data_IF_514604986160
#
_entry.id   IF_514604986160
#
_cell.length_a   1.000
_cell.length_b   1.000
_cell.length_c   1.000
_cell.angle_alpha   90.00
_cell.angle_beta   90.00
_cell.angle_gamma   90.00
#
_symmetry.space_group_name_H-M   'P 1'
#
loop_
_entity.id
_entity.type
_entity.pdbx_description
1 polymer ?
#
# COMPACT_ATOMS: atom_id res chain seq x y z
N UNK A 1 30.22 44.97 19.41
CA UNK A 1 28.88 44.99 18.88
C UNK A 1 29.24 43.86 17.23
N UNK A 2 29.82 44.75 16.51
CA UNK A 2 29.84 43.67 15.44
C UNK A 2 30.47 42.55 15.11
N UNK A 3 31.87 42.25 16.07
CA UNK A 3 32.12 41.17 15.84
C UNK A 3 31.47 39.79 16.45
N UNK A 4 30.84 40.10 17.72
CA UNK A 4 30.05 39.32 18.22
C UNK A 4 28.66 38.60 17.45
N UNK A 5 28.34 39.80 16.49
CA UNK A 5 27.20 39.48 15.81
C UNK A 5 27.20 38.41 14.35
N UNK A 6 28.76 38.34 13.95
CA UNK A 6 29.04 37.52 13.00
C UNK A 6 28.97 36.00 13.30
N UNK A 7 29.44 35.05 14.24
CA UNK A 7 29.40 34.22 14.46
C UNK A 7 27.66 33.70 14.99
N UNK A 8 27.08 34.74 15.16
CA UNK A 8 25.55 34.16 15.91
C UNK A 8 24.39 34.51 14.76
N UNK A 9 24.80 35.09 13.54
CA UNK A 9 24.29 35.31 12.40
C UNK A 9 24.59 34.01 11.28
N UNK A 10 25.93 33.46 11.64
CA UNK A 10 26.09 32.72 10.71
C UNK A 10 25.18 31.37 11.45
N UNK A 11 25.08 30.88 12.69
CA UNK A 11 24.15 29.92 13.08
C UNK A 11 23.17 30.08 13.43
N UNK A 12 22.10 31.28 12.89
CA UNK A 12 21.53 31.70 12.52
C UNK A 12 20.75 31.17 10.97
N UNK A 13 21.56 30.48 10.15
CA UNK A 13 21.09 30.03 8.86
C UNK A 13 20.31 28.66 9.06
N UNK A 14 20.47 27.84 10.28
CA UNK A 14 19.68 26.87 10.93
C UNK A 14 18.05 26.96 10.62
N UNK A 15 17.79 27.95 10.97
CA UNK A 15 16.13 28.95 10.94
C UNK A 15 15.51 28.47 9.25
N UNK A 16 15.92 29.07 8.47
CA UNK A 16 15.68 29.08 6.87
C UNK A 16 15.56 27.14 6.70
N UNK A 17 16.52 26.72 7.20
CA UNK A 17 16.72 25.04 7.32
C UNK A 17 15.58 23.91 7.23
N UNK A 18 15.40 24.33 8.84
CA UNK A 18 14.35 23.86 9.20
C UNK A 18 12.95 24.37 9.40
N UNK A 19 12.59 25.74 8.65
CA UNK A 19 11.27 25.89 8.11
C UNK A 19 11.12 25.23 6.54
N UNK A 20 12.54 25.22 5.71
CA UNK A 20 12.34 24.18 4.42
C UNK A 20 11.77 22.65 4.60
N UNK A 21 11.95 22.34 6.11
CA UNK A 21 11.99 20.54 6.42
C UNK A 21 10.53 20.68 6.74
N UNK A 22 9.97 21.93 7.32
CA UNK A 22 8.68 21.51 7.62
C UNK A 22 7.67 21.83 7.07
N UNK A 23 8.04 22.21 5.17
CA UNK A 23 7.16 22.74 4.30
C UNK A 23 5.92 21.46 4.19
N UNK A 24 6.93 20.40 3.55
CA UNK A 24 6.45 19.15 3.28
C UNK A 24 5.58 18.61 4.09
N UNK A 25 5.77 18.43 5.22
CA UNK A 25 4.95 17.69 6.24
C UNK A 25 4.01 18.31 7.16
N UNK A 26 3.76 19.26 6.61
CA UNK A 26 2.55 20.49 7.24
C UNK A 26 1.33 19.73 7.91
N UNK A 27 1.18 18.73 7.12
CA UNK A 27 -0.17 18.16 7.50
C UNK A 27 0.18 16.69 8.17
N UNK A 28 1.54 16.48 9.05
CA UNK A 28 1.62 15.96 9.50
C UNK A 28 2.23 15.75 11.10
N UNK A 29 1.84 17.36 11.36
CA UNK A 29 2.39 18.25 12.66
C UNK A 29 1.67 17.84 13.85
N UNK A 30 2.08 17.05 14.96
CA UNK A 30 1.52 16.98 16.44
C UNK A 30 1.01 18.12 17.03
N UNK A 31 1.69 19.52 16.57
CA UNK A 31 0.57 20.75 16.96
C UNK A 31 0.08 21.03 15.49
N UNK A 32 -0.66 22.52 15.62
CA UNK A 32 -0.65 23.56 14.82
C UNK A 32 0.13 24.37 14.34
N UNK A 33 0.95 24.65 12.93
CA UNK A 33 2.14 25.06 12.83
C UNK A 33 2.24 26.29 13.08
N UNK A 34 1.47 27.15 13.69
CA UNK A 34 1.23 28.57 14.11
C UNK A 34 1.92 28.13 15.53
N UNK A 35 1.42 27.72 16.46
CA UNK A 35 2.20 27.03 17.80
C UNK A 35 3.56 26.73 17.49
N UNK A 36 3.57 25.54 16.67
CA UNK A 36 5.13 25.57 16.20
C UNK A 36 6.34 26.40 16.30
N UNK A 37 5.90 27.62 15.18
CA UNK A 37 6.38 28.71 14.96
C UNK A 37 6.61 29.46 15.77
N UNK A 38 5.89 29.66 17.10
CA UNK A 38 5.78 30.61 17.91
C UNK A 38 6.89 30.39 19.17
N UNK A 39 6.86 28.64 18.86
CA UNK A 39 8.15 28.99 20.34
C UNK A 39 9.04 28.07 19.99
N UNK A 40 9.65 27.27 18.36
CA UNK A 40 10.44 27.06 17.37
C UNK A 40 11.67 27.98 17.09
N UNK A 41 11.19 28.66 16.70
CA UNK A 41 11.78 30.16 16.17
C UNK A 41 12.19 30.98 17.09
N UNK A 42 11.97 31.28 18.32
CA UNK A 42 12.62 31.97 19.43
C UNK A 42 13.50 31.04 20.27
N UNK A 43 12.97 29.56 20.22
CA UNK A 43 14.34 28.85 20.85
C UNK A 43 15.51 28.43 20.06
N UNK A 44 15.35 28.64 18.46
CA UNK A 44 16.43 28.64 17.92
C UNK A 44 16.89 29.65 17.78
N UNK A 45 16.58 30.91 17.42
CA UNK A 45 17.55 32.28 17.87
C UNK A 45 17.96 32.00 19.37
N UNK A 46 17.85 32.18 20.09
CA UNK A 46 18.28 31.88 21.54
C UNK A 46 19.46 31.01 21.63
N UNK A 47 19.17 29.88 21.15
CA UNK A 47 20.52 29.07 20.92
C UNK A 47 21.36 29.23 20.00
N UNK A 48 21.21 29.84 18.81
CA UNK A 48 22.02 30.53 17.96
C UNK A 48 22.53 31.73 18.27
N UNK A 49 22.08 32.42 19.32
CA UNK A 49 22.56 33.47 19.84
C UNK A 49 23.71 32.97 21.02
N UNK A 50 23.13 32.17 21.55
CA UNK A 50 23.86 31.76 22.99
C UNK A 50 24.89 30.86 22.23
N UNK A 51 25.05 30.30 21.07
CA UNK A 51 25.87 29.69 20.31
C UNK A 51 26.98 30.33 20.07
N UNK A 52 26.60 31.48 19.81
CA UNK A 52 27.49 32.42 19.06
C UNK A 52 28.51 33.26 19.93
N UNK A 53 27.59 33.80 20.86
CA UNK A 53 28.54 34.02 22.42
C UNK A 53 29.40 33.29 22.60
N UNK A 54 29.63 31.78 22.77
CA UNK A 54 30.56 31.03 22.98
C UNK A 54 31.47 30.95 22.10
N UNK A 55 31.13 30.94 20.63
CA UNK A 55 32.33 31.07 19.82
C UNK A 55 32.72 32.61 20.02
N UNK A 56 32.45 33.16 20.29
CA UNK A 56 32.82 34.77 20.55
C UNK A 56 33.91 34.92 21.32
N UNK A 57 33.76 34.07 22.33
CA UNK A 57 34.17 33.90 23.93
C UNK A 57 35.82 33.26 23.67
N UNK A 58 35.05 31.60 23.44
CA UNK A 58 36.66 31.09 23.20
C UNK A 58 37.33 31.07 22.13
N UNK A 59 37.29 32.44 21.17
CA UNK A 59 37.33 32.33 19.67
C UNK A 59 37.60 31.16 19.04
N UNK A 60 36.33 29.95 18.90
CA UNK A 60 36.08 28.78 18.15
C UNK A 60 35.46 28.56 16.64
N UNK A 61 36.12 28.05 15.52
CA UNK A 61 34.86 28.24 14.40
C UNK A 61 33.55 27.46 14.93
N UNK A 62 32.90 28.30 14.33
CA UNK A 62 30.96 28.35 14.49
C UNK A 62 30.57 26.73 13.71
N UNK A 63 31.90 26.12 13.09
CA UNK A 63 31.37 24.49 12.29
C UNK A 63 30.93 23.80 13.12
N UNK A 64 31.49 23.39 14.29
CA UNK A 64 31.15 22.80 15.18
C UNK A 64 30.05 22.86 15.97
N UNK A 65 29.55 24.05 16.74
CA UNK A 65 28.21 24.46 17.13
C UNK A 65 27.36 24.71 16.28
N UNK A 66 27.75 24.64 14.78
CA UNK A 66 26.55 24.44 13.90
C UNK A 66 26.19 22.83 13.11
N UNK A 67 27.19 22.24 13.44
CA UNK A 67 26.51 21.01 13.72
C UNK A 67 25.58 20.42 14.46
N UNK A 68 26.15 20.46 15.89
CA UNK A 68 25.39 20.74 16.87
C UNK A 68 23.75 20.85 16.83
N UNK A 69 23.97 22.43 16.97
CA UNK A 69 22.69 22.85 16.64
C UNK A 69 21.74 22.42 15.38
N UNK A 70 22.46 22.05 14.30
CA UNK A 70 21.97 21.04 13.09
C UNK A 70 21.21 19.53 13.78
N UNK A 71 22.14 19.02 14.13
CA UNK A 71 21.78 17.69 14.52
C UNK A 71 20.52 17.87 15.92
N UNK A 72 20.40 19.37 16.78
CA UNK A 72 19.49 19.55 17.97
C UNK A 72 18.22 19.52 17.16
N UNK A 73 18.23 20.46 16.17
CA UNK A 73 17.15 21.01 15.44
C UNK A 73 16.37 19.30 14.31
N UNK A 74 17.18 18.71 13.81
CA UNK A 74 16.53 17.82 13.27
C UNK A 74 15.74 16.32 14.18
N UNK A 75 16.50 16.62 16.11
CA UNK A 75 15.83 15.64 16.95
C UNK A 75 14.55 16.22 17.36
N UNK A 76 14.69 17.57 17.25
CA UNK A 76 12.98 18.23 17.09
C UNK A 76 12.54 18.14 16.43
N UNK A 77 13.07 18.42 14.97
CA UNK A 77 11.91 17.93 13.83
C UNK A 77 11.33 16.72 14.17
N UNK A 78 12.07 16.02 14.39
CA UNK A 78 11.71 14.36 13.95
C UNK A 78 10.82 14.34 15.29
N UNK A 79 10.67 14.24 16.97
CA UNK A 79 9.78 14.67 17.83
C UNK A 79 8.47 15.40 17.32
N UNK A 80 8.18 16.37 17.09
CA UNK A 80 7.34 17.19 16.31
C UNK A 80 6.07 16.20 15.71
N UNK A 81 7.00 15.93 14.88
CA UNK A 81 6.11 14.56 13.37
C UNK A 81 5.33 13.70 13.74
N UNK A 82 4.20 12.98 13.33
CA UNK A 82 3.12 12.33 13.55
C UNK A 82 3.65 10.91 12.20
N UNK A 83 4.86 11.32 11.21
CA UNK A 83 5.24 10.13 10.14
C UNK A 83 6.51 9.34 10.94
N UNK A 84 6.69 8.31 10.14
CA UNK A 84 7.92 7.42 10.38
C UNK A 84 8.96 7.80 10.06
N UNK A 85 10.24 7.61 10.89
CA UNK A 85 11.17 7.86 11.21
C UNK A 85 11.82 7.82 9.53
N UNK A 86 11.72 7.03 8.90
CA UNK A 86 12.39 7.00 7.68
C UNK A 86 11.77 8.22 6.39
N UNK A 87 10.75 8.65 7.05
CA UNK A 87 10.18 9.87 5.76
C UNK A 87 10.57 11.11 6.49
N UNK A 88 10.56 11.21 7.71
CA UNK A 88 11.28 12.60 8.45
C UNK A 88 12.57 12.77 8.16
N UNK A 89 13.52 11.36 8.68
CA UNK A 89 14.89 11.56 8.45
C UNK A 89 15.39 11.84 6.84
N UNK A 90 14.48 10.78 6.00
CA UNK A 90 15.20 11.04 4.35
C UNK A 90 14.88 13.02 4.60
N UNK A 91 13.54 13.34 4.60
CA UNK A 91 13.62 15.09 4.23
C UNK A 91 14.99 15.80 5.01
N UNK A 92 14.89 15.69 6.25
CA UNK A 92 15.65 16.25 7.47
C UNK A 92 17.39 16.30 6.72
N UNK A 93 17.63 14.94 6.27
CA UNK A 93 18.72 14.58 5.64
C UNK A 93 18.99 15.45 4.21
N UNK A 94 17.89 15.55 3.52
CA UNK A 94 18.22 16.14 2.35
C UNK A 94 18.25 17.77 2.16
N UNK A 95 17.63 17.93 3.40
CA UNK A 95 17.65 19.88 3.15
C UNK A 95 19.46 19.80 4.15
N UNK A 96 19.69 19.35 5.28
CA UNK A 96 20.80 19.33 5.72
C UNK A 96 22.63 19.36 5.10
N UNK A 97 22.02 18.09 3.76
CA UNK A 97 23.07 18.03 2.81
C UNK A 97 22.98 19.28 1.56
N UNK A 98 21.84 19.54 1.45
CA UNK A 98 22.24 21.41 0.59
C UNK A 98 22.50 22.19 1.09
N UNK A 99 21.76 22.31 2.40
CA UNK A 99 22.44 23.21 3.45
C UNK A 99 23.87 22.99 3.27
N UNK A 100 24.21 22.30 3.69
CA UNK A 100 25.94 21.79 3.82
C UNK A 100 26.51 22.03 2.47
N UNK A 101 26.10 22.08 1.64
CA UNK A 101 26.79 22.28 0.64
C UNK A 101 26.82 23.76 0.11
N UNK A 102 25.69 24.47 0.50
CA UNK A 102 25.28 25.95 0.53
C UNK A 102 26.79 26.14 1.58
N UNK A 103 27.13 26.15 2.57
CA UNK A 103 27.77 25.99 3.62
C UNK A 103 29.27 26.35 3.18
N UNK A 104 29.34 25.20 2.64
CA UNK A 104 31.18 24.97 1.80
C UNK A 104 31.23 26.02 0.63
N UNK A 105 30.18 26.72 0.01
CA UNK A 105 30.03 27.68 -1.41
C UNK A 105 30.25 28.81 -0.48
N UNK A 106 29.88 29.35 0.63
CA UNK A 106 30.03 30.47 1.36
C UNK A 106 31.31 30.12 2.05
N UNK A 107 31.84 28.91 2.01
CA UNK A 107 32.82 29.20 2.76
C UNK A 107 34.05 29.70 1.55
N UNK A 108 33.82 29.17 0.88
CA UNK A 108 34.96 29.65 -0.59
C UNK A 108 34.84 31.22 -0.58
N UNK A 109 32.99 31.44 -0.89
CA UNK A 109 33.27 33.24 -1.14
C UNK A 109 33.82 34.05 0.40
N UNK A 110 33.87 33.74 1.96
CA UNK A 110 34.40 34.13 2.61
C UNK A 110 36.00 34.39 2.29
N UNK A 111 36.45 33.13 1.57
CA UNK A 111 38.27 33.28 1.88
C UNK A 111 38.47 33.56 0.57
N UNK A 112 37.87 33.79 -0.93
CA UNK A 112 37.67 34.99 -1.82
C UNK A 112 37.26 36.68 -1.52
N UNK A 113 36.91 37.11 -0.27
CA UNK A 113 36.50 38.22 0.05
C UNK A 113 37.63 38.89 0.93
N UNK A 114 38.36 37.09 1.58
CA UNK A 114 40.12 37.64 2.57
C UNK A 114 40.95 38.07 1.99
N UNK A 115 40.92 36.88 0.79
CA UNK A 115 42.16 36.94 0.02
C UNK A 115 42.75 38.74 -0.54
N UNK A 116 43.82 38.84 0.26
CA UNK A 116 44.61 39.84 0.22
C UNK A 116 44.61 40.89 1.63
N UNK A 117 43.75 40.12 2.61
CA UNK A 117 43.95 41.13 3.68
C UNK A 117 45.04 40.19 4.71
N UNK A 118 45.56 41.10 5.57
CA UNK A 118 46.85 40.17 6.45
C UNK A 118 46.19 39.13 7.14
N UNK A 119 46.66 37.84 6.86
CA UNK A 119 46.04 36.60 7.65
C UNK A 119 46.30 36.85 9.24
N UNK A 120 47.32 37.36 9.75
CA UNK A 120 47.45 37.56 11.10
C UNK A 120 46.04 37.92 11.82
N UNK A 121 44.94 38.81 11.55
CA UNK A 121 43.86 39.12 12.16
C UNK A 121 42.50 38.57 11.63
N UNK A 122 42.40 36.98 10.69
CA UNK A 122 41.49 36.87 10.61
C UNK A 122 40.58 36.21 11.55
N UNK A 123 39.62 35.84 11.63
CA UNK A 123 38.61 35.73 12.80
C UNK A 123 38.34 34.24 12.61
N UNK A 124 38.19 32.96 13.31
CA UNK A 124 37.84 32.17 13.29
C UNK A 124 36.48 31.84 12.34
N UNK A 125 35.31 32.76 12.28
CA UNK A 125 33.96 32.84 11.82
C UNK A 125 33.90 33.65 10.40
N UNK A 126 32.96 33.85 9.88
CA UNK A 126 32.86 34.43 8.17
C UNK A 126 32.77 36.07 8.42
N UNK A 127 33.78 36.65 7.72
CA UNK A 127 33.25 38.38 7.46
C UNK A 127 31.53 38.67 6.97
N UNK A 128 31.35 39.33 7.68
CA UNK A 128 29.89 40.10 7.74
C UNK A 128 29.06 40.23 6.11
N UNK A 129 29.85 40.42 5.14
CA UNK A 129 29.43 40.70 3.69
C UNK A 129 29.47 38.62 3.47
N UNK A 130 30.14 37.79 4.08
CA UNK A 130 30.01 36.66 3.70
C UNK A 130 28.73 35.61 4.30
N UNK A 131 28.82 36.46 5.94
CA UNK A 131 27.55 36.01 5.95
C UNK A 131 26.32 36.51 5.87
N UNK A 132 26.03 37.63 5.25
CA UNK A 132 25.30 38.24 4.64
C UNK A 132 24.81 37.62 2.91
N UNK A 133 25.98 37.21 2.24
CA UNK A 133 25.62 36.17 1.14
C UNK A 133 24.95 35.21 1.52
N UNK A 134 25.34 34.68 2.51
CA UNK A 134 24.97 33.51 2.82
C UNK A 134 23.67 33.05 3.36
N UNK A 135 23.37 34.12 4.53
CA UNK A 135 21.85 33.82 4.08
C UNK A 135 21.11 34.25 3.07
N UNK A 136 21.61 35.05 2.41
CA UNK A 136 20.87 35.76 0.92
C UNK A 136 20.58 34.05 0.18
N UNK A 137 21.41 33.55 0.16
CA UNK A 137 21.86 32.19 -0.60
C UNK A 137 20.55 31.14 0.15
N UNK A 138 20.70 31.15 1.51
CA UNK A 138 19.96 30.32 2.18
C UNK A 138 18.07 30.34 1.92
N UNK A 139 17.92 31.31 2.13
CA UNK A 139 16.88 32.20 1.94
C UNK A 139 15.95 32.03 0.32
N UNK A 140 17.19 32.46 -0.67
CA UNK A 140 16.73 31.96 -1.83
C UNK A 140 16.11 30.95 -1.85
N UNK A 141 16.95 30.01 -1.40
CA UNK A 141 16.88 28.94 -1.93
C UNK A 141 15.72 28.04 -1.08
N UNK A 142 15.25 28.58 0.06
CA UNK A 142 14.36 28.25 0.89
C UNK A 142 13.09 28.85 -0.50
N UNK A 143 12.96 29.72 -0.49
CA UNK A 143 11.71 30.78 -1.24
C UNK A 143 11.58 29.71 -2.45
N UNK A 144 12.70 29.15 -3.57
CA UNK A 144 12.52 28.60 -4.32
C UNK A 144 11.94 26.98 -4.40
N UNK A 145 12.73 26.21 -3.09
CA UNK A 145 12.00 25.48 -2.86
C UNK A 145 10.68 25.01 -2.47
N UNK A 146 10.00 26.11 -1.89
CA UNK A 146 8.62 25.85 -1.17
C UNK A 146 8.00 25.16 -2.11
N UNK A 147 7.86 25.97 -3.46
CA UNK A 147 6.68 24.85 -4.64
C UNK A 147 7.47 24.00 -4.23
N UNK A 148 7.96 22.86 -4.36
CA UNK A 148 8.00 21.62 -4.77
C UNK A 148 8.14 21.05 -3.64
N UNK A 149 8.63 21.76 -2.12
CA UNK A 149 8.40 20.54 -1.17
C UNK A 149 6.94 20.81 -0.61
N UNK A 150 5.92 22.33 -0.80
CA UNK A 150 4.68 22.35 -0.62
C UNK A 150 3.44 21.42 -1.23
N UNK A 151 4.06 21.04 -3.19
CA UNK A 151 3.37 20.10 -4.12
C UNK A 151 3.96 18.99 -4.15
N UNK A 152 4.69 18.68 -4.74
CA UNK A 152 5.19 17.49 -5.23
C UNK A 152 6.06 16.21 -4.13
N UNK A 153 6.62 17.39 -2.67
CA UNK A 153 6.87 16.12 -2.16
C UNK A 153 6.29 16.18 -0.99
N UNK A 154 5.48 17.02 -0.65
CA UNK A 154 4.16 16.91 0.09
C UNK A 154 3.50 15.43 -0.13
N UNK A 155 3.01 15.45 -1.42
CA UNK A 155 2.57 14.51 -2.12
C UNK A 155 2.39 12.99 -1.81
N UNK A 156 4.05 12.72 -2.04
CA UNK A 156 5.20 11.79 -1.71
C UNK A 156 4.97 11.47 -0.15
N UNK A 157 4.95 12.31 0.81
CA UNK A 157 4.93 12.19 2.41
C UNK A 157 3.62 11.59 2.47
N UNK A 158 2.37 12.15 2.04
CA UNK A 158 0.93 11.40 2.26
C UNK A 158 0.68 9.87 1.48
N UNK A 159 1.59 10.04 0.42
CA UNK A 159 1.20 8.96 -0.46
C UNK A 159 1.75 7.56 0.29
N UNK A 160 1.06 6.65 0.42
CA UNK A 160 1.64 5.32 1.42
C UNK A 160 2.31 4.53 0.14
N UNK A 161 2.20 4.53 -1.16
CA UNK A 161 2.59 3.54 -1.71
C UNK A 161 4.52 3.94 -1.81
N UNK A 162 4.69 5.31 -1.59
CA UNK A 162 5.83 5.61 -1.54
C UNK A 162 6.92 4.76 -0.10
N UNK A 163 6.14 4.17 0.25
CA UNK A 163 6.71 3.89 2.08
C UNK A 163 7.97 3.05 1.98
N UNK A 164 8.33 2.03 0.66
CA UNK A 164 9.55 1.44 -0.09
C UNK A 164 10.86 2.48 -0.58
N UNK A 165 10.82 3.38 -1.10
CA UNK A 165 11.23 4.55 -1.77
C UNK A 165 12.23 5.08 -0.37
N UNK A 166 11.31 5.35 0.55
CA UNK A 166 12.26 6.15 1.54
C UNK A 166 13.77 5.36 2.41
N UNK A 167 13.29 3.71 1.89
CA UNK A 167 14.39 3.43 2.63
C UNK A 167 15.82 3.48 2.08
N UNK A 168 15.57 3.61 1.10
CA UNK A 168 17.08 4.12 0.10
C UNK A 168 17.47 5.65 -0.27
N UNK A 169 16.14 6.45 0.18
CA UNK A 169 16.95 8.35 -0.67
C UNK A 169 17.59 8.56 0.72
N UNK A 170 17.86 8.40 1.70
CA UNK A 170 18.38 8.49 2.91
C UNK A 170 19.88 8.98 2.78
N UNK A 171 20.22 7.53 1.78
CA UNK A 171 21.82 7.13 1.51
C UNK A 171 22.13 8.53 0.71
N UNK A 172 21.66 8.99 -0.42
CA UNK A 172 22.53 9.50 -0.61
C UNK A 172 22.47 11.50 -0.42
N UNK A 173 21.54 11.98 0.25
CA UNK A 173 22.15 12.82 1.24
C UNK A 173 23.16 12.81 2.60
N UNK A 174 23.31 11.59 3.00
CA UNK A 174 24.49 11.12 3.87
C UNK A 174 25.38 11.36 2.98
N UNK A 175 25.91 11.04 2.01
CA UNK A 175 27.04 10.88 1.18
C UNK A 175 27.64 12.18 0.89
N UNK A 176 26.55 13.00 0.21
CA UNK A 176 27.15 14.78 0.50
C UNK A 176 27.16 15.21 1.38
N UNK A 177 26.46 14.65 2.76
CA UNK A 177 26.94 15.75 3.99
C UNK A 177 28.60 15.10 4.70
N UNK A 178 28.78 13.65 4.14
CA UNK A 178 30.44 13.16 4.48
C UNK A 178 31.06 14.12 3.52
N UNK A 179 30.73 13.75 2.29
CA UNK A 179 31.74 14.70 1.70
C UNK A 179 31.56 16.33 1.62
N UNK A 180 30.84 16.57 2.12
CA UNK A 180 30.97 18.14 2.83
C UNK A 180 32.05 18.48 3.84
N UNK A 181 32.19 17.66 4.40
CA UNK A 181 32.79 17.32 5.89
C UNK A 181 33.83 16.81 6.12
N UNK A 182 34.29 16.33 4.79
CA UNK A 182 35.75 15.61 4.42
C UNK A 182 36.44 17.10 3.79
N UNK A 183 35.87 17.57 2.90
CA UNK A 183 36.07 18.54 2.27
C UNK A 183 36.43 19.96 3.30
N UNK A 184 36.03 19.99 4.27
CA UNK A 184 36.14 21.51 5.33
C UNK A 184 37.56 21.33 5.93
N UNK A 185 38.49 22.47 5.19
CA UNK A 185 40.32 22.54 5.93
C UNK A 185 40.32 22.48 7.17
N UNK A 186 41.66 21.54 7.17
CA UNK A 186 41.67 21.55 8.86
C UNK A 186 42.54 22.96 9.32
N UNK A 187 42.90 23.71 8.34
CA UNK A 187 43.75 24.80 8.91
C UNK A 187 42.91 25.86 7.42
N UNK A 188 42.72 27.23 7.96
CA UNK A 188 42.03 27.95 7.20
C UNK A 188 43.09 28.85 6.46
N UNK A 189 44.30 28.92 6.48
CA UNK A 189 45.38 29.34 5.77
C UNK A 189 45.54 28.67 4.40
N UNK A 190 45.47 27.26 4.14
CA UNK A 190 45.14 26.39 2.66
C UNK A 190 44.26 26.94 2.21
N UNK A 191 43.40 27.27 2.22
CA UNK A 191 42.02 28.22 1.30
C UNK A 191 42.67 29.29 0.68
N UNK A 192 43.73 29.99 1.17
CA UNK A 192 44.05 31.33 0.90
C UNK A 192 45.06 31.72 -0.33
N UNK A 193 45.85 30.11 -0.44
CA UNK A 193 46.37 29.58 -1.90
C UNK A 193 45.23 29.35 -3.16
N UNK A 194 45.99 30.74 -4.55
CA UNK A 194 45.06 30.61 -5.56
C UNK A 194 44.49 29.29 -6.28
N UNK A 195 45.19 28.68 -6.16
CA UNK A 195 45.05 27.47 -7.05
C UNK A 195 43.84 26.11 -5.89
N UNK A 196 44.33 26.45 -4.22
CA UNK A 196 43.22 25.29 -3.72
C UNK A 196 42.00 26.56 -3.54
N UNK A 197 41.88 27.73 -3.56
CA UNK A 197 40.77 28.29 -3.53
C UNK A 197 39.64 28.15 -5.07
N UNK A 198 40.45 27.98 -6.04
CA UNK A 198 39.81 27.52 -7.19
C UNK A 198 39.65 26.37 -7.41
N UNK A 199 39.59 25.61 -6.73
CA UNK A 199 39.80 23.99 -6.70
C UNK A 199 38.61 23.99 -5.55
N UNK A 200 38.52 24.58 -4.43
CA UNK A 200 37.12 24.51 -3.60
C UNK A 200 36.01 25.09 -4.21
N UNK A 201 36.20 26.39 -5.01
CA UNK A 201 35.34 27.35 -5.01
C UNK A 201 34.65 26.06 -6.58
N UNK A 202 35.07 25.43 -7.40
CA UNK A 202 34.55 24.50 -8.25
C UNK A 202 34.09 23.41 -7.82
N UNK A 203 34.71 22.73 -6.95
CA UNK A 203 34.47 21.60 -6.35
C UNK A 203 32.94 21.92 -5.33
N UNK A 204 33.05 22.69 -4.74
CA UNK A 204 31.65 23.37 -3.78
C UNK A 204 30.77 23.72 -4.38
N UNK A 205 30.89 24.52 -5.55
CA UNK A 205 29.71 24.38 -7.00
C UNK A 205 29.08 23.25 -7.53
N UNK A 206 29.89 22.46 -7.71
CA UNK A 206 30.23 21.04 -8.75
C UNK A 206 28.83 19.78 -7.72
N UNK A 207 29.41 19.79 -6.09
CA UNK A 207 28.51 19.70 -5.20
C UNK A 207 27.14 19.88 -4.93
N UNK A 208 27.05 21.00 -4.82
CA UNK A 208 25.93 21.52 -4.71
C UNK A 208 24.68 21.45 -6.01
N UNK A 209 25.19 21.88 -7.16
CA UNK A 209 24.55 21.35 -8.84
C UNK A 209 24.19 19.60 -8.42
N UNK A 210 25.46 18.35 -8.25
CA UNK A 210 24.80 17.64 -8.68
C UNK A 210 23.96 16.97 -7.46
N UNK A 211 24.11 17.83 -6.19
CA UNK A 211 23.47 17.67 -5.08
C UNK A 211 21.49 17.46 -5.41
N UNK A 212 21.51 18.97 -6.13
CA UNK A 212 20.43 19.77 -6.76
C UNK A 212 19.63 18.80 -7.94
N UNK A 213 20.69 18.53 -8.70
CA UNK A 213 20.41 17.34 -9.71
C UNK A 213 19.82 16.16 -9.12
N UNK A 214 20.40 15.33 -8.54
CA UNK A 214 20.18 14.18 -7.99
C UNK A 214 18.64 14.24 -7.11
N UNK A 215 18.62 15.23 -6.45
CA UNK A 215 17.26 15.81 -5.66
C UNK A 215 15.99 15.65 -7.11
N UNK A 216 16.34 16.35 -7.72
CA UNK A 216 15.19 16.66 -9.13
C UNK A 216 15.04 15.41 -10.00
N UNK A 217 15.93 14.79 -9.56
CA UNK A 217 15.89 12.93 -10.52
C UNK A 217 15.20 12.37 -10.02
N UNK A 218 15.18 12.44 -8.48
CA UNK A 218 14.19 11.68 -7.38
C UNK A 218 12.85 12.08 -7.41
N UNK A 219 12.78 13.54 -7.39
CA UNK A 219 11.29 13.98 -7.71
C UNK A 219 10.53 13.56 -8.73
N UNK A 220 11.28 13.58 -9.79
CA UNK A 220 10.83 12.87 -11.40
C UNK A 220 10.65 11.68 -11.35
N UNK A 221 11.53 10.79 -10.57
CA UNK A 221 10.99 9.36 -10.72
C UNK A 221 10.03 9.38 -9.97
N UNK A 222 9.88 9.89 -8.68
CA UNK A 222 8.65 9.50 -7.60
C UNK A 222 7.47 9.82 -8.18
N UNK A 223 7.28 10.98 -9.19
CA UNK A 223 6.14 11.43 -9.55
C UNK A 223 6.14 10.67 -10.78
N UNK A 224 7.01 9.99 -11.84
CA UNK A 224 6.97 8.97 -12.43
C UNK A 224 6.30 7.78 -12.13
N UNK A 225 6.77 6.78 -10.96
CA UNK A 225 6.18 6.04 -10.15
C UNK A 225 5.36 5.88 -9.31
N UNK A 226 4.68 6.80 -9.03
CA UNK A 226 3.11 7.15 -8.89
C UNK A 226 1.89 7.23 -10.01
N UNK A 227 2.50 8.29 -11.41
CA UNK A 227 1.36 7.85 -12.00
C UNK A 227 1.44 6.55 -12.92
N UNK A 228 2.40 5.98 -13.05
CA UNK A 228 2.40 4.52 -13.20
C UNK A 228 1.25 3.23 -12.42
N UNK A 229 1.96 3.43 -11.13
CA UNK A 229 0.63 2.80 -9.90
C UNK A 229 -0.70 3.45 -10.23
N UNK A 230 -0.79 4.28 -10.40
CA UNK A 230 -2.31 5.03 -10.44
C UNK A 230 -2.93 4.27 -12.09
N UNK A 231 -1.85 4.37 -13.41
CA UNK A 231 -2.57 4.00 -14.47
C UNK A 231 -3.06 2.63 -14.43
N UNK A 232 -1.77 1.60 -13.54
CA UNK A 232 -2.20 0.46 -13.44
C UNK A 232 -3.67 -0.49 -12.75
N UNK A 233 -3.57 0.47 -11.80
CA UNK A 233 -5.07 0.74 -11.29
C UNK A 233 -6.01 0.71 -11.76
N UNK A 234 -6.36 2.07 -12.69
CA UNK A 234 -7.17 2.33 -13.35
C UNK A 234 -7.34 1.36 -15.05
N UNK A 235 -6.50 0.83 -15.37
CA UNK A 235 -6.14 -0.34 -16.31
C UNK A 235 -7.28 -1.83 -15.59
N UNK A 236 -6.36 -2.16 -14.31
CA UNK A 236 -7.29 -3.04 -13.73
C UNK A 236 -8.74 -2.89 -13.45
N UNK A 237 -8.69 -1.72 -13.17
CA UNK A 237 -10.13 -1.53 -13.12
C UNK A 237 -11.40 -1.94 -14.44
N UNK A 238 -11.01 -1.10 -15.25
CA UNK A 238 -11.17 -1.37 -16.59
C UNK A 238 -11.38 -2.57 -16.95
N UNK A 239 -9.99 -3.85 -16.87
CA UNK A 239 -10.33 -4.85 -17.66
C UNK A 239 -11.30 -5.40 -16.85
N UNK A 240 -11.87 -5.43 -15.38
CA UNK A 240 -12.58 -5.49 -14.52
C UNK A 240 -14.10 -5.40 -15.22
N UNK A 241 -14.16 -4.24 -15.66
CA UNK A 241 -15.58 -3.86 -15.89
C UNK A 241 -16.05 -4.45 -16.89
N UNK A 242 -14.60 -4.55 -17.94
CA UNK A 242 -14.93 -5.38 -19.17
C UNK A 242 -15.27 -6.71 -19.13
N UNK A 243 -14.84 -7.55 -18.14
CA UNK A 243 -14.90 -9.02 -17.83
C UNK A 243 -16.68 -8.78 -17.22
N UNK A 244 -16.70 -8.28 -16.43
CA UNK A 244 -18.13 -7.98 -16.02
C UNK A 244 -19.33 -7.78 -17.45
N UNK A 245 -19.04 -6.86 -18.37
CA UNK A 245 -19.66 -6.92 -19.33
C UNK A 245 -19.88 -7.78 -19.95
N UNK A 246 -18.61 -8.29 -21.11
CA UNK A 246 -18.86 -10.00 -21.52
C UNK A 246 -19.55 -11.18 -20.75
N UNK A 247 -19.39 -11.17 -19.08
CA UNK A 247 -20.08 -11.80 -18.67
C UNK A 247 -21.71 -11.85 -18.60
N UNK A 248 -22.06 -10.61 -18.67
CA UNK A 248 -23.39 -9.85 -18.60
C UNK A 248 -23.83 -10.48 -20.19
N UNK A 249 -22.98 -10.06 -21.13
CA UNK A 249 -23.42 -10.56 -22.39
C UNK A 249 -23.92 -11.82 -22.16
N UNK A 250 -22.75 -12.80 -22.37
CA UNK A 250 -23.32 -14.19 -22.15
C UNK A 250 -23.96 -14.56 -21.38
N UNK A 251 -24.82 -14.18 -20.46
CA UNK A 251 -25.92 -14.52 -19.83
C UNK A 251 -26.93 -13.94 -20.59
N UNK A 252 -27.25 -13.07 -21.25
CA UNK A 252 -28.11 -12.08 -21.47
C UNK A 252 -28.53 -13.47 -23.04
N UNK A 253 -27.46 -13.69 -23.66
CA UNK A 253 -27.80 -14.39 -24.70
C UNK A 253 -28.26 -16.14 -24.33
N UNK A 254 -27.83 -16.68 -23.22
CA UNK A 254 -28.27 -17.82 -22.59
C UNK A 254 -29.72 -17.68 -22.54
N UNK A 255 -30.01 -16.45 -22.01
CA UNK A 255 -31.32 -16.60 -21.11
C UNK A 255 -32.49 -16.24 -22.87
N UNK A 256 -31.92 -15.44 -23.50
CA UNK A 256 -32.45 -15.09 -24.75
C UNK A 256 -32.45 -16.74 -25.42
N UNK A 257 -31.74 -17.54 -25.76
CA UNK A 257 -31.91 -19.13 -26.34
C UNK A 257 -32.75 -19.92 -25.39
N UNK A 258 -32.66 -20.33 -24.37
CA UNK A 258 -33.39 -20.60 -23.22
C UNK A 258 -34.59 -19.98 -23.18
N UNK A 259 -35.35 -19.03 -23.42
CA UNK A 259 -36.43 -18.58 -23.81
C UNK A 259 -36.67 -18.68 -25.02
N UNK A 260 -36.25 -18.97 -26.43
CA UNK A 260 -36.41 -19.31 -27.88
C UNK A 260 -36.93 -20.63 -27.90
N UNK A 261 -36.14 -21.47 -26.85
CA UNK A 261 -35.98 -23.35 -26.77
C UNK A 261 -37.49 -23.71 -26.00
N UNK A 262 -37.87 -22.57 -25.21
CA UNK A 262 -39.29 -22.45 -24.16
C UNK A 262 -40.62 -22.28 -25.58
N UNK A 263 -40.18 -21.34 -26.13
CA UNK A 263 -41.43 -20.81 -26.56
C UNK A 263 -41.63 -21.73 -27.77
N UNK A 264 -40.24 -22.61 -28.36
CA UNK A 264 -40.82 -23.57 -29.91
C UNK A 264 -41.25 -24.90 -28.88
N UNK A 265 -40.97 -25.19 -27.57
CA UNK A 265 -41.17 -26.30 -27.16
C UNK A 265 -43.15 -25.65 -26.42
N UNK A 266 -43.40 -24.40 -26.39
CA UNK A 266 -44.68 -24.37 -25.55
C UNK A 266 -45.46 -24.37 -27.58
N UNK A 267 -44.95 -24.19 -28.15
CA UNK A 267 -45.83 -23.92 -29.76
C UNK A 267 -46.14 -25.38 -30.09
N UNK A 268 -44.92 -26.46 -29.79
CA UNK A 268 -45.34 -27.74 -30.03
C UNK A 268 -46.62 -28.54 -29.58
N UNK A 269 -46.51 -27.75 -28.21
CA UNK A 269 -47.72 -28.26 -27.02
C UNK A 269 -48.90 -27.57 -27.54
N UNK A 270 -49.07 -26.57 -27.87
CA UNK A 270 -50.11 -26.29 -28.75
C UNK A 270 -50.73 -26.99 -29.70
N UNK A 271 -49.82 -27.34 -30.38
CA UNK A 271 -50.15 -27.99 -31.70
C UNK A 271 -50.74 -29.35 -31.63
N UNK A 272 -49.98 -30.24 -30.09
CA UNK A 272 -50.81 -31.10 -30.22
C UNK A 272 -51.67 -31.62 -29.47
N UNK A 273 -52.50 -30.04 -29.01
CA UNK A 273 -53.34 -29.96 -27.90
C UNK A 273 -54.59 -29.53 -28.96
N UNK A 274 -54.37 -28.64 -30.05
CA UNK A 274 -55.47 -28.95 -30.92
C UNK A 274 -55.25 -30.04 -31.87
N UNK A 275 -54.51 -31.36 -31.80
CA UNK A 275 -55.45 -32.12 -32.83
C UNK A 275 -55.63 -33.88 -31.48
N UNK A 276 -56.01 -32.48 -30.61
CA UNK A 276 -57.12 -33.44 -29.35
C UNK A 276 -56.41 -34.82 -28.60
N UNK A 277 -54.74 -34.84 -29.10
CA UNK A 277 -54.63 -36.02 -29.12
C UNK A 277 -53.84 -36.33 -27.59
N UNK A 278 -54.19 -36.57 -27.14
CA UNK A 278 -53.79 -36.46 -25.40
C UNK A 278 -53.03 -37.53 -25.08
N UNK A 279 -52.89 -38.82 -25.65
CA UNK A 279 -51.27 -39.79 -25.41
C UNK A 279 -49.84 -39.23 -26.01
N UNK A 280 -50.29 -38.49 -27.06
CA UNK A 280 -49.21 -37.47 -27.97
C UNK A 280 -48.84 -36.55 -27.17
N UNK A 281 -49.54 -35.87 -26.00
CA UNK A 281 -49.44 -34.59 -25.39
C UNK A 281 -48.64 -35.32 -24.12
N UNK A 282 -48.81 -36.42 -23.68
CA UNK A 282 -48.06 -37.02 -22.18
C UNK A 282 -47.23 -37.60 -22.54
N UNK A 283 -47.12 -38.29 -23.86
CA UNK A 283 -45.64 -39.05 -24.21
C UNK A 283 -44.74 -37.80 -23.81
N UNK A 284 -45.09 -36.01 -24.93
CA UNK A 284 -44.14 -35.04 -25.14
C UNK A 284 -43.71 -34.51 -23.66
N UNK A 285 -44.44 -34.46 -22.99
CA UNK A 285 -44.54 -34.38 -21.36
C UNK A 285 -43.29 -35.07 -20.65
N UNK A 286 -43.77 -36.46 -20.83
CA UNK A 286 -42.83 -37.23 -20.12
C UNK A 286 -41.43 -37.15 -20.52
N UNK A 287 -41.30 -36.97 -21.78
CA UNK A 287 -40.20 -36.87 -22.65
C UNK A 287 -39.27 -35.60 -22.06
N UNK A 288 -39.88 -34.29 -22.34
CA UNK A 288 -39.76 -32.85 -21.48
C UNK A 288 -38.88 -33.25 -20.02
N UNK A 289 -40.15 -33.70 -19.48
CA UNK A 289 -39.79 -34.17 -17.65
C UNK A 289 -38.67 -34.62 -17.85
N UNK A 290 -38.47 -36.03 -18.12
CA UNK A 290 -37.02 -36.66 -18.20
C UNK A 290 -35.77 -36.17 -18.52
N UNK A 291 -36.02 -35.12 -19.28
CA UNK A 291 -34.49 -34.16 -19.72
C UNK A 291 -34.57 -33.00 -18.53
N UNK A 292 -35.23 -32.68 -17.78
CA UNK A 292 -35.36 -32.05 -16.31
C UNK A 292 -34.20 -33.59 -15.24
N UNK A 293 -32.95 -32.90 -14.87
CA UNK A 293 -33.17 -33.45 -13.45
C UNK A 293 -33.99 -34.10 -12.89
N UNK A 294 -34.58 -34.62 -12.40
CA UNK A 294 -35.70 -35.08 -11.33
C UNK A 294 -34.94 -34.72 -9.82
N UNK A 295 -35.48 -33.32 -9.64
CA UNK A 295 -34.98 -32.66 -8.13
C UNK A 295 -36.28 -33.47 -7.37
N UNK A 296 -36.56 -34.82 -7.53
CA UNK A 296 -37.39 -35.74 -6.82
C UNK A 296 -36.64 -36.18 -5.07
N UNK A 297 -35.66 -35.55 -4.87
CA UNK A 297 -35.20 -35.63 -3.52
C UNK A 297 -35.36 -34.09 -3.09
N UNK A 298 -36.11 -34.30 -1.92
CA UNK A 298 -36.33 -33.18 -0.69
C UNK A 298 -35.36 -33.58 0.64
N UNK A 299 -34.67 -32.70 0.64
CA UNK A 299 -33.37 -32.65 1.19
C UNK A 299 -33.71 -31.99 2.62
N UNK A 300 -34.17 -30.45 2.53
CA UNK A 300 -34.99 -29.88 3.85
C UNK A 300 -36.14 -29.01 3.35
N UNK A 301 -36.40 -28.54 4.60
CA UNK A 301 -37.45 -27.58 4.68
C UNK A 301 -36.49 -26.05 3.38
N UNK A 302 -35.98 -25.85 3.72
CA UNK A 302 -35.36 -24.67 3.30
C UNK A 302 -35.10 -24.66 2.14
N UNK A 303 -36.23 -23.99 1.11
CA UNK A 303 -36.25 -24.65 -0.66
C UNK A 303 -34.72 -23.95 -1.37
N UNK A 304 -33.74 -22.76 -0.89
CA UNK A 304 -32.90 -22.53 -1.08
C UNK A 304 -31.90 -23.30 -1.15
N UNK A 305 -31.72 -24.11 0.33
CA UNK A 305 -30.31 -24.68 0.47
C UNK A 305 -30.60 -26.08 -0.47
N UNK A 306 -32.31 -26.81 -0.41
CA UNK A 306 -33.11 -27.90 -1.59
C UNK A 306 -32.66 -27.86 -2.36
N UNK A 307 -32.47 -26.71 -3.04
CA UNK A 307 -32.25 -26.29 -4.86
C UNK A 307 -30.81 -26.56 -4.71
N UNK A 308 -29.49 -26.31 -4.11
CA UNK A 308 -28.17 -26.32 -4.06
C UNK A 308 -27.79 -27.70 -3.78
N UNK A 309 -28.62 -27.92 -2.80
CA UNK A 309 -28.08 -29.67 -2.91
C UNK A 309 -28.49 -30.64 -3.77
N UNK A 310 -30.03 -30.27 -4.13
CA UNK A 310 -30.33 -31.34 -5.31
C UNK A 310 -29.69 -31.06 -6.30
N UNK A 311 -28.90 -30.22 -6.94
CA UNK A 311 -28.50 -29.41 -7.96
C UNK A 311 -26.96 -30.58 -8.21
N UNK A 312 -26.19 -30.28 -6.56
CA UNK A 312 -24.95 -31.32 -6.87
C UNK A 312 -25.12 -32.34 -6.36
N UNK A 313 -26.12 -33.02 -5.83
CA UNK A 313 -26.44 -34.36 -5.84
C UNK A 313 -26.84 -35.12 -7.18
N UNK A 314 -27.91 -33.79 -8.38
CA UNK A 314 -27.79 -34.62 -9.71
C UNK A 314 -26.29 -34.98 -10.51
N UNK A 315 -25.32 -33.97 -10.11
CA UNK A 315 -23.98 -33.87 -10.65
C UNK A 315 -23.46 -35.02 -10.28
N UNK A 316 -23.31 -35.04 -9.35
CA UNK A 316 -22.43 -36.17 -8.31
C UNK A 316 -23.18 -37.76 -8.43
N UNK A 317 -24.26 -37.97 -9.11
CA UNK A 317 -25.05 -39.01 -9.57
C UNK A 317 -24.87 -39.21 -11.15
N UNK A 318 -24.46 -38.26 -11.44
CA UNK A 318 -23.94 -38.32 -12.95
C UNK A 318 -23.07 -38.85 -13.02
N UNK A 319 -21.56 -38.43 -12.34
CA UNK A 319 -20.21 -38.37 -12.37
C UNK A 319 -19.70 -39.92 -11.26
N UNK A 320 -20.76 -40.59 -11.16
CA UNK A 320 -21.08 -42.20 -10.38
C UNK A 320 -20.37 -41.64 -8.77
N UNK A 321 -20.57 -40.60 -8.36
CA UNK A 321 -19.90 -40.48 -7.21
C UNK A 321 -20.90 -40.64 -5.70
N UNK A 322 -20.45 -41.32 -4.68
CA UNK A 322 -21.56 -41.32 -4.14
C UNK A 322 -21.61 -39.80 -2.90
N UNK A 323 -23.20 -39.79 -2.84
CA UNK A 323 -23.19 -38.47 -2.39
C UNK A 323 -24.47 -38.94 -1.13
N UNK A 324 -23.70 -38.71 0.18
CA UNK A 324 -24.61 -39.10 1.06
C UNK A 324 -24.77 -37.58 1.92
N UNK A 325 -26.11 -37.19 1.96
CA UNK A 325 -26.66 -36.08 2.62
C UNK A 325 -27.09 -35.92 4.08
N UNK A 326 -27.02 -35.31 4.84
CA UNK A 326 -27.72 -35.43 6.08
C UNK A 326 -27.75 -33.56 6.42
N UNK A 327 -28.79 -33.16 6.06
CA UNK A 327 -29.66 -31.92 6.12
C UNK A 327 -30.88 -31.87 7.00
N UNK A 328 -30.69 -30.60 8.32
CA UNK A 328 -31.47 -30.61 8.94
C UNK A 328 -32.08 -29.06 8.60
N UNK A 329 -32.26 -28.07 8.34
CA UNK A 329 -32.43 -27.03 8.22
C UNK A 329 -34.02 -27.23 8.14
N UNK A 330 -34.81 -25.75 8.88
CA UNK A 330 -35.75 -25.29 8.85
C UNK A 330 -35.83 -24.15 7.33
N UNK A 331 -38.00 -23.83 7.08
CA UNK A 331 -37.47 -22.91 6.35
C UNK A 331 -37.20 -22.04 6.49
N UNK A 332 -37.62 -21.17 7.51
CA UNK A 332 -37.25 -20.33 7.92
C UNK A 332 -35.65 -20.08 8.79
N UNK A 333 -34.61 -19.62 8.53
CA UNK A 333 -33.47 -19.75 8.66
C UNK A 333 -32.89 -18.51 9.52
N UNK A 334 -32.32 -18.12 10.77
CA UNK A 334 -31.52 -16.86 10.94
C UNK A 334 -30.56 -16.40 10.34
N UNK A 335 -29.86 -16.56 9.65
CA UNK A 335 -28.86 -17.02 8.82
C UNK A 335 -29.39 -16.02 7.37
N UNK A 336 -28.34 -15.50 6.95
CA UNK A 336 -28.83 -14.63 5.07
C UNK A 336 -28.84 -15.93 4.33
N UNK A 337 -29.67 -16.24 3.53
CA UNK A 337 -30.13 -17.17 2.33
C UNK A 337 -28.96 -17.03 1.58
N UNK A 338 -29.03 -15.91 0.97
CA UNK A 338 -27.77 -15.92 -0.12
C UNK A 338 -26.15 -16.33 0.41
N UNK A 339 -25.78 -15.99 1.75
CA UNK A 339 -24.66 -16.38 2.09
C UNK A 339 -24.47 -18.12 2.77
N UNK A 340 -26.17 -18.79 2.88
CA UNK A 340 -25.98 -20.22 3.25
C UNK A 340 -25.76 -20.67 1.74
N UNK A 341 -26.14 -20.07 1.06
CA UNK A 341 -26.32 -20.78 -0.58
C UNK A 341 -24.98 -21.09 -1.24
N UNK A 342 -24.23 -19.34 -1.02
CA UNK A 342 -22.77 -19.19 -1.53
C UNK A 342 -21.74 -19.94 -0.87
N UNK A 343 -21.79 -20.47 0.25
CA UNK A 343 -21.41 -21.76 1.32
C UNK A 343 -21.25 -22.71 0.94
N UNK A 344 -22.51 -22.57 0.79
CA UNK A 344 -23.06 -24.67 0.40
C UNK A 344 -22.63 -24.85 -0.99
N UNK A 345 -22.42 -24.15 -2.37
CA UNK A 345 -22.15 -23.68 -3.67
C UNK A 345 -20.82 -24.48 -3.51
N UNK A 346 -20.12 -23.15 -3.01
CA UNK A 346 -18.42 -23.37 -2.97
C UNK A 346 -17.75 -24.52 -2.34
N UNK A 347 -18.80 -24.93 -1.45
CA UNK A 347 -18.06 -25.88 -0.55
C UNK A 347 -18.56 -27.65 -1.70
N UNK A 348 -19.41 -27.68 -2.15
CA UNK A 348 -19.78 -28.61 -2.48
C UNK A 348 -19.17 -28.91 -4.49
N UNK A 349 -19.52 -27.80 -4.95
CA UNK A 349 -18.72 -27.72 -6.13
C UNK A 349 -16.73 -27.92 -5.54
N UNK A 350 -16.19 -27.59 -4.86
CA UNK A 350 -15.02 -27.77 -4.62
C UNK A 350 -14.99 -29.44 -4.10
N UNK A 351 -15.88 -29.74 -3.42
CA UNK A 351 -15.45 -31.08 -3.08
C UNK A 351 -15.61 -32.16 -4.47
N UNK A 352 -16.80 -32.03 -5.32
CA UNK A 352 -17.11 -32.65 -6.51
C UNK A 352 -16.05 -32.49 -7.38
N UNK A 353 -15.75 -31.59 -7.71
CA UNK A 353 -13.98 -31.37 -8.08
C UNK A 353 -12.46 -31.54 -7.97
N UNK A 354 -12.53 -31.91 -6.57
CA UNK A 354 -11.38 -33.26 -5.71
C UNK A 354 -11.94 -34.21 -5.76
N UNK A 355 -13.17 -34.36 -5.52
CA UNK A 355 -13.18 -36.09 -6.10
C UNK A 355 -13.26 -36.77 -7.41
N UNK A 356 -13.69 -35.83 -8.13
CA UNK A 356 -13.40 -36.32 -10.00
C UNK A 356 -11.82 -36.53 -10.32
N UNK A 357 -10.64 -35.90 -9.59
CA UNK A 357 -9.65 -36.01 -9.63
C UNK A 357 -8.93 -37.18 -8.66
N UNK A 358 -10.03 -37.98 -7.80
CA UNK A 358 -9.83 -38.99 -6.87
C UNK A 358 -9.77 -40.26 -7.61
N UNK A 359 -9.24 -41.98 -7.62
CA UNK A 359 -9.52 -42.82 -8.08
C UNK A 359 -10.84 -42.92 -7.86
N UNK A 360 -12.21 -43.50 -8.91
CA UNK A 360 -13.27 -44.34 -8.84
C UNK A 360 -13.72 -44.70 -7.55
N UNK A 361 -12.81 -45.29 -7.32
CA UNK A 361 -13.19 -46.48 -6.28
C UNK A 361 -13.35 -45.84 -4.63
N UNK A 362 -12.59 -44.45 -4.89
CA UNK A 362 -12.48 -44.38 -3.52
C UNK A 362 -13.23 -42.67 -3.41
N UNK A 363 -14.03 -42.13 -4.74
CA UNK A 363 -14.72 -41.27 -4.51
C UNK A 363 -15.78 -41.35 -3.74
N UNK A 364 -16.27 -40.14 -2.88
CA UNK A 364 -16.96 -40.23 -1.56
C UNK A 364 -17.51 -38.82 -1.15
N UNK A 365 -18.59 -37.91 -0.85
CA UNK A 365 -19.02 -36.79 -0.70
C UNK A 365 -20.03 -37.15 -0.05
N UNK A 366 -20.07 -36.14 1.47
CA UNK A 366 -20.61 -36.33 2.52
C UNK A 366 -20.87 -34.78 3.09
N UNK A 367 -22.11 -34.66 2.98
CA UNK A 367 -22.95 -33.15 3.75
C UNK A 367 -23.18 -33.50 4.69
N UNK A 368 -23.38 -32.41 5.79
CA UNK A 368 -23.85 -32.31 7.03
C UNK A 368 -24.07 -31.09 7.30
N UNK A 369 -25.51 -30.81 7.65
CA UNK A 369 -25.68 -29.48 8.24
C UNK A 369 -27.05 -29.39 8.66
N UNK A 370 -27.23 -28.38 9.69
CA UNK A 370 -28.30 -28.69 10.62
C UNK A 370 -27.78 -27.01 11.40
N UNK A 371 -29.43 -26.68 12.18
CA UNK A 371 -29.03 -25.42 12.63
C UNK A 371 -28.66 -25.93 14.39
N UNK A 372 -28.25 -25.13 15.29
CA UNK A 372 -27.70 -25.57 16.78
C UNK A 372 -28.02 -24.23 17.14
N UNK A 373 -29.26 -24.56 18.00
CA UNK A 373 -29.86 -23.47 18.50
C UNK A 373 -31.09 -22.89 17.64
N UNK A 374 -31.03 -21.40 18.08
CA UNK A 374 -32.06 -20.61 17.10
C UNK A 374 -31.21 -19.24 16.19
N UNK A 375 -30.01 -19.67 16.19
CA UNK A 375 -29.11 -18.59 15.49
C UNK A 375 -27.61 -19.21 14.98
N UNK A 376 -27.30 -20.42 14.98
CA UNK A 376 -26.13 -20.76 14.24
C UNK A 376 -26.55 -21.91 13.97
N UNK A 377 -26.24 -21.51 11.85
CA UNK A 377 -26.26 -22.93 11.07
C UNK A 377 -24.46 -23.21 10.96
N UNK A 378 -24.59 -25.05 11.11
CA UNK A 378 -23.20 -25.47 11.03
C UNK A 378 -23.26 -26.40 9.69
N UNK A 379 -22.67 -26.48 9.11
CA UNK A 379 -22.01 -26.94 7.44
C UNK A 379 -21.13 -27.50 7.82
N UNK A 380 -20.72 -29.19 7.03
CA UNK A 380 -19.89 -29.94 6.80
C UNK A 380 -19.81 -30.20 5.86
N UNK A 381 -18.91 -30.21 5.22
CA UNK A 381 -18.64 -31.20 3.41
C UNK A 381 -17.38 -31.71 4.13
N UNK A 382 -17.50 -33.33 3.76
CA UNK A 382 -16.55 -34.06 3.81
C UNK A 382 -16.38 -34.80 1.83
N UNK A 383 -15.30 -35.06 1.76
CA UNK A 383 -14.94 -35.48 0.60
C UNK A 383 -13.43 -35.70 0.41
N UNK A 384 -13.55 -36.69 -0.31
CA UNK A 384 -12.05 -37.66 -0.63
C UNK A 384 -11.22 -36.99 -1.59
N UNK A 385 -9.99 -36.97 -1.45
CA UNK A 385 -9.06 -36.08 -2.45
C UNK A 385 -7.92 -36.94 -2.99
N UNK A 386 -6.91 -36.10 -3.72
CA UNK A 386 -5.66 -36.83 -4.28
C UNK A 386 -4.53 -36.79 -3.61
N UNK A 387 -4.74 -36.53 -2.30
CA UNK A 387 -3.41 -36.22 -1.22
C UNK A 387 -2.49 -34.72 -1.76
N UNK A 388 -2.86 -33.91 -3.09
CA UNK A 388 -1.55 -33.46 -3.04
C UNK A 388 -2.91 -31.91 -2.26
N UNK A 389 -2.43 -31.46 -1.51
CA UNK A 389 -2.65 -29.51 -1.02
C UNK A 389 -1.55 -28.97 -1.05
N UNK A 390 -1.67 -27.54 -2.21
CA UNK A 390 -1.02 -26.59 -1.68
C UNK A 390 -1.26 -25.30 -1.04
N UNK A 391 -0.91 -25.37 -0.25
CA UNK A 391 -1.05 -24.09 0.67
C UNK A 391 0.24 -23.63 1.25
N UNK A 392 0.14 -22.21 1.06
CA UNK A 392 0.88 -20.72 1.25
C UNK A 392 0.58 -19.94 2.46
N UNK A 393 1.03 -19.71 3.69
CA UNK A 393 0.96 -18.79 4.88
C UNK A 393 -0.67 -18.98 4.95
N UNK A 394 -1.27 -20.43 5.34
CA UNK A 394 -2.27 -20.57 5.60
C UNK A 394 -3.96 -19.78 4.70
N UNK A 395 -3.20 -19.78 3.08
CA UNK A 395 -3.74 -19.68 2.03
C UNK A 395 -4.31 -20.64 0.93
N UNK A 396 -5.15 -21.58 0.52
CA UNK A 396 -5.26 -22.47 -0.06
C UNK A 396 -5.14 -22.02 -1.54
N UNK A 397 -3.92 -22.77 -2.06
CA UNK A 397 -3.99 -22.22 -3.76
C UNK A 397 -4.79 -23.11 -4.46
N UNK A 398 -5.02 -22.64 -5.47
CA UNK A 398 -5.94 -23.16 -6.56
C UNK A 398 -5.15 -24.33 -7.34
N UNK A 399 -5.81 -25.50 -7.81
CA UNK A 399 -5.63 -26.16 -8.42
C UNK A 399 -5.76 -25.74 -9.92
N UNK A 400 -6.33 -24.97 -10.31
CA UNK A 400 -6.77 -24.56 -11.62
C UNK A 400 -6.17 -23.53 -12.37
N UNK A 401 -5.58 -22.82 -11.59
CA UNK A 401 -5.38 -21.87 -12.09
C UNK A 401 -3.91 -20.82 -11.22
N UNK A 402 -3.28 -20.60 -11.60
CA UNK A 402 -1.59 -19.59 -10.78
C UNK A 402 -2.55 -18.41 -10.57
N UNK A 403 -2.91 -19.08 -8.94
CA UNK A 403 -3.25 -17.86 -7.88
C UNK A 403 -3.98 -18.79 -6.63
N UNK A 404 -4.38 -17.63 -5.43
CA UNK A 404 -5.34 -18.25 -4.68
C UNK A 404 -6.61 -18.77 -5.12
N UNK A 405 -6.81 -20.05 -4.15
CA UNK A 405 -8.24 -20.91 -4.55
C UNK A 405 -9.14 -19.55 -3.67
N UNK A 406 -9.72 -18.91 -4.60
CA UNK A 406 -10.95 -17.88 -4.32
C UNK A 406 -12.04 -18.77 -3.73
N UNK A 407 -12.60 -20.06 -3.82
CA UNK A 407 -13.90 -20.66 -3.32
C UNK A 407 -14.10 -20.68 -2.19
N UNK A 408 -12.75 -21.04 -1.25
CA UNK A 408 -12.48 -21.35 0.58
C UNK A 408 -12.14 -19.73 0.49
N UNK A 409 -11.73 -18.69 0.16
CA UNK A 409 -11.24 -17.73 1.11
C UNK A 409 -13.06 -17.15 0.64
N UNK A 410 -13.98 -16.99 -0.16
CA UNK A 410 -14.95 -16.50 -0.24
C UNK A 410 -15.98 -16.68 0.90
N UNK A 411 -16.02 -18.51 1.03
CA UNK A 411 -16.55 -19.45 2.55
C UNK A 411 -15.98 -18.30 3.23
N UNK A 412 -14.62 -18.24 3.77
CA UNK A 412 -13.67 -17.74 5.22
C UNK A 412 -14.54 -16.29 5.34
N UNK A 413 -14.55 -15.12 4.44
CA UNK A 413 -14.65 -13.98 4.10
C UNK A 413 -16.55 -13.78 4.44
N UNK A 414 -17.46 -14.90 4.04
CA UNK A 414 -18.88 -15.43 4.38
C UNK A 414 -18.76 -15.20 5.66
N UNK A 415 -18.29 -16.45 5.88
CA UNK A 415 -18.38 -16.75 7.78
C UNK A 415 -17.81 -16.01 8.57
N UNK A 416 -16.80 -14.87 8.19
CA UNK A 416 -16.51 -13.73 9.15
C UNK A 416 -16.96 -12.88 9.55
N UNK A 417 -17.53 -12.44 7.88
CA UNK A 417 -19.04 -11.70 8.07
C UNK A 417 -20.04 -11.89 8.89
N UNK A 418 -20.55 -12.63 8.72
CA UNK A 418 -21.95 -13.65 9.67
C UNK A 418 -21.41 -13.86 11.31
N UNK A 419 -20.20 -13.13 11.55
CA UNK A 419 -20.05 -13.54 13.06
C UNK A 419 -19.59 -15.04 13.28
N UNK A 420 -19.47 -15.62 12.30
CA UNK A 420 -19.09 -17.03 12.50
C UNK A 420 -17.44 -17.27 12.12
N UNK A 421 -16.96 -18.66 12.08
CA UNK A 421 -15.94 -18.95 11.93
C UNK A 421 -15.92 -19.96 10.77
N UNK A 422 -14.75 -20.60 9.74
CA UNK A 422 -15.02 -21.36 8.63
C UNK A 422 -13.37 -22.72 9.61
N UNK A 423 -13.42 -23.90 9.54
CA UNK A 423 -12.27 -24.05 9.68
C UNK A 423 -12.30 -25.65 8.52
N UNK A 424 -10.50 -25.79 8.23
CA UNK A 424 -10.27 -26.78 7.18
C UNK A 424 -9.51 -27.47 8.00
N UNK A 425 -10.14 -29.23 7.90
CA UNK A 425 -9.45 -30.26 8.42
C UNK A 425 -9.06 -31.47 6.98
N UNK A 426 -7.33 -31.90 6.91
CA UNK A 426 -7.47 -32.95 5.71
C UNK A 426 -6.20 -33.80 6.50
N UNK A 427 -7.04 -34.98 6.44
CA UNK A 427 -5.91 -36.04 6.83
C UNK A 427 -6.69 -37.52 6.01
N UNK A 428 -5.34 -38.45 6.26
CA UNK A 428 -5.87 -39.73 5.75
C UNK A 428 -6.85 -39.84 4.34
N UNK A 429 -6.99 -38.89 3.41
CA UNK A 429 -6.99 -38.48 1.70
C UNK A 429 -8.95 -38.02 1.74
N UNK A 430 -9.05 -37.58 3.26
CA UNK A 430 -10.38 -37.13 3.43
C UNK A 430 -9.81 -35.38 3.74
N UNK A 431 -10.94 -34.48 3.04
CA UNK A 431 -10.75 -33.29 3.25
C UNK A 431 -11.79 -33.20 3.89
N UNK A 432 -11.95 -32.08 4.81
CA UNK A 432 -13.31 -31.53 5.65
C UNK A 432 -13.32 -30.08 6.16
N UNK A 433 -13.89 -29.14 5.15
CA UNK A 433 -14.60 -28.47 5.33
C UNK A 433 -15.98 -28.11 6.54
N UNK A 434 -15.59 -27.12 7.33
CA UNK A 434 -16.61 -26.69 8.51
C UNK A 434 -16.86 -25.48 8.52
N UNK A 435 -18.37 -25.04 8.79
CA UNK A 435 -18.72 -23.74 8.36
C UNK A 435 -19.63 -23.40 9.50
N UNK A 436 -19.49 -22.30 10.06
CA UNK A 436 -20.25 -22.11 10.88
C UNK A 436 -20.91 -20.69 10.64
N UNK A 437 -21.91 -19.73 10.54
CA UNK A 437 -22.70 -18.63 9.90
C UNK A 437 -23.72 -18.84 11.14
N UNK A 438 -23.89 -17.48 11.47
CA UNK A 438 -24.27 -17.11 12.84
C UNK A 438 -25.32 -15.66 12.17
N UNK A 439 -26.80 -15.66 12.67
CA UNK A 439 -27.64 -14.84 12.29
C UNK A 439 -28.06 -14.20 13.61
#
# INVERSE_FOLDING_TARGET
>A
IMELLRPILELGVVIPGMLLAYFPVKSSLKQPLSKLVLWLVPLLALLCAAGGVVCYARRMPTAPMLAGLTLLAVVIYIKTLRISLWKSGTIALSVCAVFACINSLSRAINAAMLAGLPQAQAAPWFCLRAVICYHAICWLFAAIAYYPATHSVRRMVEDENFAQTWYVFWVLPLVFIALNLFMIPKYADTLYTGRVLQGYFVISITLLFLMLFFNAIFLLMAISINRNVRLQQENQLLSMQQQRYESLKAAIEEARQARHDLRHQLCQLAALAEEGNLEKIKAYLSGAVSRIPSLELHFCENRAADGVVGYYCALAKRENIPYSVQIDLPECLPVDEINLCLVLSNLLENALEASLRTAPARRRIKLTAYLHGNSLALIQVENTYDGVIREKGGVFQSSKRKGDGVGLQSVRHIAEKSGGVSTVTYQDGVFRARVMLRG
#
